data_IF_654993435777
#
_entry.id   IF_654993435777
#
_cell.length_a   1.000
_cell.length_b   1.000
_cell.length_c   1.000
_cell.angle_alpha   90.00
_cell.angle_beta   90.00
_cell.angle_gamma   90.00
#
_symmetry.space_group_name_H-M   'P 1'
#
loop_
_entity.id
_entity.type
_entity.pdbx_description
1 polymer ?
#
# COMPACT_ATOMS: atom_id res chain seq x y z
N UNK A 1 -19.11 -29.75 0.90
CA UNK A 1 -17.86 -29.34 2.01
C UNK A 1 -16.53 -29.95 1.32
N UNK A 2 -15.70 -29.00 1.19
CA UNK A 2 -14.42 -30.03 0.27
C UNK A 2 -13.85 -31.15 1.41
N UNK A 3 -13.46 -32.24 0.06
CA UNK A 3 -13.37 -33.75 0.86
C UNK A 3 -11.48 -33.50 1.11
N UNK A 4 -11.11 -34.60 1.58
CA UNK A 4 -9.76 -34.23 1.89
C UNK A 4 -8.54 -34.52 0.59
N UNK A 5 -8.89 -34.96 -0.33
CA UNK A 5 -8.22 -35.19 -1.56
C UNK A 5 -8.33 -33.93 -2.21
N UNK A 6 -9.81 -33.28 -2.79
CA UNK A 6 -9.55 -31.75 -3.41
C UNK A 6 -9.07 -30.87 -2.58
N UNK A 7 -9.11 -31.30 -1.11
CA UNK A 7 -8.20 -30.27 -0.13
C UNK A 7 -6.42 -30.43 -0.79
N UNK A 8 -6.11 -31.41 -0.58
CA UNK A 8 -4.73 -31.56 -0.89
C UNK A 8 -4.48 -31.16 -2.24
N UNK A 9 -5.08 -31.09 -3.08
CA UNK A 9 -5.63 -30.54 -4.80
C UNK A 9 -5.24 -29.15 -4.80
N UNK A 10 -6.01 -28.80 -3.72
CA UNK A 10 -6.36 -27.38 -3.92
C UNK A 10 -4.74 -26.63 -3.67
N UNK A 11 -4.37 -27.14 -2.34
CA UNK A 11 -2.88 -26.63 -1.76
C UNK A 11 -2.06 -26.77 -2.47
N UNK A 12 -1.78 -28.24 -3.20
CA UNK A 12 -0.80 -27.99 -4.20
C UNK A 12 -1.03 -26.97 -5.56
N UNK A 13 -1.80 -26.67 -5.78
CA UNK A 13 -2.06 -25.64 -6.60
C UNK A 13 -1.84 -24.24 -5.94
N UNK A 14 -2.43 -24.18 -4.95
CA UNK A 14 -2.43 -22.47 -4.23
C UNK A 14 -0.54 -22.52 -3.91
N UNK A 15 0.13 -23.61 -3.40
CA UNK A 15 1.51 -23.57 -3.57
C UNK A 15 2.21 -23.27 -5.21
N UNK A 16 1.63 -23.51 -6.36
CA UNK A 16 2.41 -23.46 -7.68
C UNK A 16 1.77 -22.05 -7.85
N UNK A 17 1.04 -21.40 -7.35
CA UNK A 17 0.72 -20.31 -7.56
C UNK A 17 1.22 -19.13 -7.01
N UNK A 18 1.63 -19.22 -5.69
CA UNK A 18 2.87 -18.58 -5.07
C UNK A 18 3.97 -18.53 -5.40
N UNK A 19 4.64 -20.16 -6.38
CA UNK A 19 5.32 -19.80 -7.16
C UNK A 19 5.67 -18.90 -8.23
N UNK A 20 4.44 -19.38 -8.62
CA UNK A 20 4.53 -18.73 -10.34
C UNK A 20 4.35 -17.43 -10.04
N UNK A 21 3.82 -16.72 -9.03
CA UNK A 21 3.72 -14.79 -9.00
C UNK A 21 5.42 -14.57 -8.25
N UNK A 22 6.04 -15.33 -7.80
CA UNK A 22 7.12 -15.53 -6.92
C UNK A 22 8.47 -15.06 -8.30
N UNK A 23 8.21 -15.94 -9.69
CA UNK A 23 8.83 -15.91 -10.61
C UNK A 23 8.60 -15.01 -11.83
N UNK A 24 7.51 -14.67 -11.69
CA UNK A 24 7.02 -13.85 -12.73
C UNK A 24 7.65 -12.33 -12.02
N UNK A 25 8.52 -12.33 -10.93
CA UNK A 25 8.92 -10.88 -10.38
C UNK A 25 7.97 -10.27 -9.47
N UNK A 26 7.02 -10.33 -9.50
CA UNK A 26 5.21 -9.48 -8.61
C UNK A 26 6.02 -8.91 -7.37
N UNK A 27 5.70 -8.24 -7.15
CA UNK A 27 5.91 -7.48 -5.88
C UNK A 27 4.76 -8.01 -5.06
N UNK A 28 5.43 -7.74 -3.45
CA UNK A 28 4.74 -8.72 -2.51
C UNK A 28 3.19 -8.42 -2.55
N UNK A 29 3.09 -6.90 -2.07
CA UNK A 29 1.61 -6.68 -1.99
C UNK A 29 0.55 -7.14 -3.54
N UNK A 30 1.31 -7.11 -4.64
CA UNK A 30 0.64 -7.98 -6.15
C UNK A 30 0.47 -9.26 -5.31
N UNK A 31 1.77 -10.07 -4.91
CA UNK A 31 1.79 -11.79 -4.69
C UNK A 31 0.55 -11.59 -3.39
N UNK A 32 0.12 -10.86 -2.50
CA UNK A 32 -0.77 -11.29 -1.50
C UNK A 32 -2.06 -10.67 -1.74
N UNK A 33 -2.36 -9.92 -2.96
CA UNK A 33 -3.53 -9.38 -2.91
C UNK A 33 -4.04 -10.64 -4.52
N UNK A 34 -3.10 -11.55 -4.81
CA UNK A 34 -3.49 -12.62 -5.90
C UNK A 34 -3.97 -13.79 -5.54
N UNK A 35 -3.09 -13.73 -4.27
CA UNK A 35 -3.14 -15.09 -3.47
C UNK A 35 -4.48 -15.15 -3.15
N UNK A 36 -5.06 -14.09 -2.29
CA UNK A 36 -6.05 -13.57 -1.49
C UNK A 36 -7.48 -14.06 -2.47
N UNK A 37 -7.21 -13.24 -3.99
CA UNK A 37 -8.30 -13.78 -4.78
C UNK A 37 -8.65 -15.23 -5.18
N UNK A 38 -7.80 -15.94 -4.98
CA UNK A 38 -7.66 -17.36 -5.31
C UNK A 38 -8.46 -18.28 -4.30
N UNK A 39 -8.10 -18.07 -2.86
CA UNK A 39 -8.77 -18.02 -1.33
C UNK A 39 -10.22 -17.55 -1.24
N UNK A 40 -10.36 -16.13 -1.67
CA UNK A 40 -11.86 -16.01 -1.72
C UNK A 40 -12.90 -16.92 -2.25
N UNK A 41 -11.69 -16.95 -3.52
CA UNK A 41 -13.08 -17.78 -4.41
C UNK A 41 -13.15 -19.28 -4.54
N UNK A 42 -12.55 -19.92 -3.85
CA UNK A 42 -12.06 -21.43 -2.82
C UNK A 42 -13.13 -21.69 -2.00
N UNK A 43 -13.32 -20.21 -1.09
CA UNK A 43 -14.02 -20.39 0.26
C UNK A 43 -15.36 -20.02 -0.04
N UNK A 44 -15.77 -18.90 -1.62
CA UNK A 44 -17.03 -18.72 -1.66
C UNK A 44 -17.55 -20.25 -2.14
N UNK A 45 -16.98 -21.15 -2.78
CA UNK A 45 -17.95 -22.01 -3.20
C UNK A 45 -17.45 -23.40 -2.61
N UNK A 46 -16.50 -23.24 -1.40
CA UNK A 46 -16.25 -24.41 -0.56
C UNK A 46 -15.49 -25.61 -1.64
N UNK A 47 -15.09 -25.46 -2.82
CA UNK A 47 -14.15 -26.26 -3.61
C UNK A 47 -13.36 -25.84 -4.49
N UNK A 48 -12.34 -27.44 -4.87
CA UNK A 48 -11.20 -26.50 -5.60
C UNK A 48 -11.39 -25.74 -6.38
N UNK A 49 -11.22 -24.87 -7.20
CA UNK A 49 -11.27 -23.97 -8.02
C UNK A 49 -11.17 -24.15 -10.12
N UNK A 50 -10.34 -24.99 -9.96
CA UNK A 50 -10.02 -25.59 -11.03
C UNK A 50 -11.10 -26.38 -11.86
N UNK A 51 -12.27 -26.64 -11.26
CA UNK A 51 -13.30 -27.57 -11.69
C UNK A 51 -14.44 -26.09 -12.27
N UNK A 52 -14.50 -25.15 -11.59
CA UNK A 52 -15.67 -24.22 -11.83
C UNK A 52 -16.16 -23.89 -13.02
N UNK A 53 -16.83 -23.75 -13.35
CA UNK A 53 -17.91 -23.22 -15.10
C UNK A 53 -18.12 -22.06 -15.25
N UNK A 54 -18.01 -21.58 -16.37
CA UNK A 54 -18.21 -20.08 -16.50
C UNK A 54 -19.36 -19.37 -15.58
N UNK A 55 -20.48 -20.41 -15.99
CA UNK A 55 -21.88 -19.87 -15.16
C UNK A 55 -21.28 -19.61 -13.25
N UNK A 56 -20.64 -20.27 -13.37
CA UNK A 56 -20.04 -20.50 -11.49
C UNK A 56 -19.34 -19.11 -11.31
N UNK A 57 -18.20 -18.42 -12.31
CA UNK A 57 -17.49 -17.88 -12.41
C UNK A 57 -18.36 -16.31 -12.77
N UNK A 58 -19.72 -16.20 -13.15
CA UNK A 58 -20.47 -14.86 -13.80
C UNK A 58 -21.03 -14.80 -12.54
N UNK A 59 -21.54 -15.92 -11.36
CA UNK A 59 -22.52 -16.03 -10.47
C UNK A 59 -21.67 -15.08 -9.39
N UNK A 60 -20.19 -15.69 -9.38
CA UNK A 60 -19.64 -15.43 -8.39
C UNK A 60 -19.06 -13.71 -8.73
N UNK A 61 -18.13 -13.25 -9.82
CA UNK A 61 -18.19 -11.81 -9.99
C UNK A 61 -19.04 -11.08 -9.59
N UNK A 62 -20.92 -11.37 -10.20
CA UNK A 62 -21.84 -10.68 -9.77
C UNK A 62 -22.45 -10.42 -8.41
N UNK A 63 -22.05 -11.30 -7.56
CA UNK A 63 -21.80 -10.99 -6.53
C UNK A 63 -20.87 -10.19 -5.73
N UNK A 64 -19.73 -10.94 -6.60
CA UNK A 64 -18.52 -9.47 -5.98
C UNK A 64 -18.67 -7.99 -6.25
N UNK A 65 -19.66 -7.58 -7.10
CA UNK A 65 -19.91 -6.60 -7.74
C UNK A 65 -20.81 -5.80 -6.50
N UNK A 66 -21.51 -6.68 -6.06
CA UNK A 66 -22.66 -5.74 -4.85
C UNK A 66 -22.23 -5.83 -3.98
N UNK A 67 -21.08 -6.27 -3.54
CA UNK A 67 -20.74 -6.36 -2.27
C UNK A 67 -19.25 -5.74 -2.23
N UNK A 68 -18.30 -5.91 -3.12
CA UNK A 68 -17.23 -4.82 -3.17
C UNK A 68 -17.23 -3.61 -3.93
N UNK A 69 -15.98 -2.71 -3.85
CA UNK A 69 -15.39 -1.34 -4.96
C UNK A 69 -15.21 -2.67 -5.98
N UNK A 70 -15.38 -1.97 -6.98
CA UNK A 70 -14.49 -2.09 -8.44
C UNK A 70 -13.27 -2.51 -8.85
N UNK A 71 -12.37 -1.35 -7.19
CA UNK A 71 -10.98 -1.97 -7.11
C UNK A 71 -10.52 -3.57 -7.37
N UNK A 72 -11.63 -3.98 -6.17
CA UNK A 72 -11.67 -5.12 -5.26
C UNK A 72 -11.77 -5.76 -6.64
N UNK A 73 -12.87 -6.24 -7.08
CA UNK A 73 -13.05 -6.77 -8.26
C UNK A 73 -12.14 -7.01 -9.23
N UNK A 74 -11.29 -5.63 -9.58
CA UNK A 74 -10.54 -5.55 -10.82
C UNK A 74 -9.27 -6.32 -10.00
N UNK A 75 -8.58 -6.56 -9.12
CA UNK A 75 -7.67 -7.04 -8.31
C UNK A 75 -7.93 -8.77 -8.17
N UNK A 76 -9.43 -9.14 -8.00
CA UNK A 76 -9.99 -10.59 -7.87
C UNK A 76 -9.98 -10.58 -9.32
N UNK A 77 -10.13 -10.60 -10.23
CA UNK A 77 -10.36 -10.70 -11.73
C UNK A 77 -8.52 -10.86 -11.96
N UNK A 78 -7.95 -10.18 -12.05
CA UNK A 78 -6.44 -10.46 -12.17
C UNK A 78 -5.54 -11.58 -11.84
N UNK A 79 -6.09 -11.61 -10.21
CA UNK A 79 -5.58 -13.08 -9.25
C UNK A 79 -5.67 -14.19 -10.13
N UNK A 80 -7.21 -14.45 -10.46
CA UNK A 80 -7.81 -15.51 -10.87
C UNK A 80 -7.54 -15.60 -12.34
N UNK A 81 -7.47 -14.72 -13.47
CA UNK A 81 -6.73 -14.86 -14.43
C UNK A 81 -5.32 -15.21 -14.59
N UNK A 82 -4.63 -14.65 -13.72
CA UNK A 82 -3.06 -14.87 -13.29
C UNK A 82 -3.00 -16.93 -12.93
N UNK A 83 -4.04 -16.75 -11.97
CA UNK A 83 -4.36 -18.28 -11.64
C UNK A 83 -4.20 -19.53 -13.17
N UNK A 84 -5.45 -19.25 -13.83
CA UNK A 84 -5.87 -19.94 -14.23
C UNK A 84 -4.56 -20.00 -15.69
N UNK A 85 -4.19 -18.87 -16.18
CA UNK A 85 -3.31 -19.13 -17.33
C UNK A 85 -2.13 -19.53 -16.83
N UNK A 86 -1.39 -19.85 -15.82
CA UNK A 86 -0.11 -19.81 -15.02
C UNK A 86 -0.04 -21.17 -14.52
N UNK A 87 -1.22 -21.48 -13.35
CA UNK A 87 -1.51 -22.41 -12.63
C UNK A 87 -1.98 -23.86 -13.13
N UNK A 88 -2.97 -23.62 -13.91
CA UNK A 88 -4.02 -24.80 -14.72
C UNK A 88 -3.68 -24.57 -16.07
N UNK A 89 -2.91 -23.88 -16.49
CA UNK A 89 -2.73 -23.71 -18.09
C UNK A 89 -4.02 -23.71 -18.64
N UNK A 90 -4.86 -23.27 -18.43
CA UNK A 90 -6.49 -23.10 -19.69
C UNK A 90 -6.47 -21.54 -19.49
N UNK A 91 -7.17 -21.19 -20.87
CA UNK A 91 -7.46 -20.25 -21.83
C UNK A 91 -8.21 -19.49 -20.59
N UNK A 92 -8.01 -18.06 -20.52
CA UNK A 92 -9.17 -17.36 -19.72
C UNK A 92 -9.97 -16.51 -20.86
N UNK A 93 -11.14 -17.91 -21.42
CA UNK A 93 -12.18 -17.16 -21.77
C UNK A 93 -12.60 -15.95 -21.64
N UNK A 94 -13.29 -15.80 -20.34
CA UNK A 94 -14.14 -14.57 -19.84
C UNK A 94 -13.61 -13.70 -19.21
N UNK A 95 -12.25 -13.38 -19.88
CA UNK A 95 -12.24 -11.60 -20.26
C UNK A 95 -13.14 -11.15 -19.82
N UNK A 96 -14.06 -10.91 -20.86
CA UNK A 96 -15.08 -9.87 -21.12
C UNK A 96 -16.54 -10.12 -20.34
N UNK A 97 -16.65 -10.75 -18.97
CA UNK A 97 -17.63 -10.79 -18.14
C UNK A 97 -17.17 -9.80 -17.37
N UNK A 98 -16.53 -9.18 -17.31
CA UNK A 98 -16.38 -7.56 -16.19
C UNK A 98 -16.11 -6.91 -16.96
N UNK A 99 -16.50 -5.93 -17.07
CA UNK A 99 -16.37 -4.50 -17.77
C UNK A 99 -16.14 -4.02 -17.02
N UNK A 100 -15.06 -3.36 -16.37
CA UNK A 100 -14.51 -2.43 -14.75
C UNK A 100 -14.98 -1.04 -14.67
N UNK A 101 -15.97 -0.02 -14.83
CA UNK A 101 -16.19 1.27 -15.00
C UNK A 101 -15.02 1.96 -14.95
N UNK A 102 -14.88 2.68 -15.90
CA UNK A 102 -13.91 3.79 -15.83
C UNK A 102 -14.27 5.05 -14.72
N UNK A 103 -14.34 5.17 -13.82
CA UNK A 103 -14.66 5.82 -12.40
C UNK A 103 -13.39 6.32 -11.87
N UNK A 104 -13.49 7.89 -12.81
CA UNK A 104 -12.72 8.76 -12.71
C UNK A 104 -13.19 9.88 -11.31
N UNK A 105 -13.21 9.42 -10.00
CA UNK A 105 -13.21 10.69 -9.14
C UNK A 105 -11.98 11.38 -9.09
N UNK A 106 -11.95 12.51 -8.82
CA UNK A 106 -10.88 13.29 -8.51
C UNK A 106 -10.91 13.56 -7.21
N UNK A 107 -9.34 13.62 -6.94
CA UNK A 107 -8.84 12.84 -5.52
C UNK A 107 -9.55 14.26 -4.87
N UNK A 108 -9.77 14.52 -3.38
CA UNK A 108 -9.88 15.92 -2.52
C UNK A 108 -8.39 16.01 -2.74
N UNK A 109 -8.02 17.32 -2.64
CA UNK A 109 -7.24 18.13 -2.37
C UNK A 109 -6.97 18.74 -0.91
N UNK A 110 -6.08 18.83 -0.10
CA UNK A 110 -6.12 20.06 0.78
C UNK A 110 -5.39 21.11 0.51
N UNK A 111 -6.39 22.32 0.76
CA UNK A 111 -5.53 23.81 0.59
C UNK A 111 -3.64 23.40 1.69
N UNK A 112 -3.19 24.33 1.36
CA UNK A 112 -2.19 24.91 1.74
C UNK A 112 -2.33 25.05 3.62
N UNK A 113 -3.52 25.72 4.13
CA UNK A 113 -3.82 26.54 5.43
C UNK A 113 -4.18 25.34 5.85
N UNK A 114 -5.37 23.93 5.35
CA UNK A 114 -5.73 22.53 5.86
C UNK A 114 -4.15 21.70 6.25
N UNK A 115 -3.42 22.13 5.44
CA UNK A 115 -2.24 21.14 5.15
C UNK A 115 -1.39 21.74 6.60
N UNK A 116 -1.57 22.89 6.92
CA UNK A 116 -0.74 23.48 8.08
C UNK A 116 -0.79 23.54 8.98
N UNK A 117 -2.73 23.16 9.17
CA UNK A 117 -3.53 22.77 10.26
C UNK A 117 -3.46 21.52 10.92
N UNK A 118 -3.34 20.50 10.14
CA UNK A 118 -3.14 18.96 10.33
C UNK A 118 -1.70 18.87 10.18
N UNK A 119 -0.48 19.30 9.98
CA UNK A 119 0.40 18.98 10.62
C UNK A 119 0.80 19.27 11.98
N UNK A 120 0.30 20.76 12.12
CA UNK A 120 0.38 21.45 13.20
C UNK A 120 -0.75 20.53 14.40
N UNK A 121 -1.85 20.22 13.96
CA UNK A 121 -2.44 19.22 15.07
C UNK A 121 -2.18 17.79 15.67
N UNK A 122 -1.01 17.97 14.55
CA UNK A 122 -0.34 16.38 15.10
C UNK A 122 0.47 16.22 16.22
N UNK A 123 -0.04 15.49 17.42
CA UNK A 123 0.63 16.06 18.46
C UNK A 123 2.19 14.95 18.60
N UNK A 124 2.30 13.89 17.84
CA UNK A 124 3.45 12.95 18.24
C UNK A 124 4.48 13.31 16.93
N UNK A 125 5.14 13.78 17.65
CA UNK A 125 6.56 14.17 16.79
C UNK A 125 7.10 12.96 15.45
N UNK A 126 6.97 11.91 15.83
CA UNK A 126 7.30 10.91 14.53
C UNK A 126 6.30 11.29 13.54
N UNK A 127 4.35 11.12 13.81
CA UNK A 127 3.95 11.85 12.65
C UNK A 127 4.01 12.84 12.19
N UNK A 128 4.14 13.86 13.19
CA UNK A 128 4.32 15.25 12.86
C UNK A 128 5.31 15.18 10.98
N UNK A 129 6.41 15.07 11.94
CA UNK A 129 7.70 15.22 10.53
C UNK A 129 7.51 13.55 9.79
N UNK A 130 6.72 12.67 9.86
CA UNK A 130 6.50 12.17 9.15
C UNK A 130 5.54 12.54 7.36
N UNK A 131 4.15 12.98 8.15
CA UNK A 131 3.30 14.27 7.48
C UNK A 131 3.98 14.84 6.79
N UNK A 132 4.66 16.02 7.20
CA UNK A 132 6.07 17.18 6.63
C UNK A 132 6.49 16.65 5.99
N UNK A 133 7.14 15.72 5.97
CA UNK A 133 8.27 14.87 5.06
C UNK A 133 7.29 14.43 3.81
N UNK A 134 6.37 13.77 3.69
CA UNK A 134 5.15 13.29 3.24
C UNK A 134 4.69 14.17 1.91
N UNK A 135 4.54 15.74 2.86
CA UNK A 135 3.61 16.55 2.13
C UNK A 135 5.18 17.48 1.44
N UNK A 136 6.02 17.86 1.92
CA UNK A 136 7.37 18.84 1.61
C UNK A 136 7.87 18.10 0.01
N UNK A 137 8.16 16.99 0.03
CA UNK A 137 8.66 16.53 -1.10
C UNK A 137 7.75 15.80 -1.86
N UNK A 138 6.67 15.69 -1.72
CA UNK A 138 5.61 15.11 -2.18
C UNK A 138 5.76 13.38 -2.81
N UNK A 139 6.11 12.90 -1.58
CA UNK A 139 6.56 11.26 -1.26
C UNK A 139 5.12 10.78 -1.14
N UNK A 140 5.70 9.21 -1.87
CA UNK A 140 4.38 8.15 -1.38
C UNK A 140 4.61 7.69 -0.13
N UNK A 141 3.55 7.33 0.70
CA UNK A 141 3.61 6.16 1.89
C UNK A 141 4.60 5.73 2.26
N UNK A 142 5.27 4.48 1.10
CA UNK A 142 6.03 3.69 1.41
C UNK A 142 6.81 4.58 0.81
N UNK A 143 7.58 5.32 0.28
CA UNK A 143 8.59 5.75 -0.03
C UNK A 143 9.24 6.44 1.41
N UNK A 144 8.35 7.42 1.93
CA UNK A 144 8.45 7.79 3.23
C UNK A 144 9.13 6.75 4.50
N UNK A 145 8.27 6.31 4.59
CA UNK A 145 8.05 4.99 5.61
C UNK A 145 9.29 4.33 5.63
N UNK A 146 10.11 3.91 4.42
CA UNK A 146 11.42 3.31 3.95
C UNK A 146 12.62 4.18 3.65
N UNK A 147 12.22 5.55 4.08
CA UNK A 147 13.43 6.26 4.11
C UNK A 147 14.38 6.13 5.44
N UNK A 148 15.59 5.99 4.86
CA UNK A 148 17.04 5.92 5.81
C UNK A 148 18.01 6.98 5.88
N UNK A 149 18.92 6.91 6.99
CA UNK A 149 19.66 7.99 7.41
C UNK A 149 20.70 8.46 6.59
N UNK A 150 21.40 7.41 5.91
CA UNK A 150 22.33 7.06 4.71
C UNK A 150 21.49 8.17 3.26
N UNK A 151 20.13 8.15 2.85
CA UNK A 151 19.54 8.43 1.93
C UNK A 151 19.48 10.19 1.95
N UNK A 152 19.78 10.74 3.12
CA UNK A 152 19.98 12.39 3.28
C UNK A 152 21.55 13.06 2.80
N UNK A 153 20.90 13.98 1.83
CA UNK A 153 22.61 14.21 1.38
C UNK A 153 21.81 16.19 1.99
N UNK A 154 22.56 16.43 3.11
CA UNK A 154 22.22 17.28 4.20
C UNK A 154 22.77 18.93 3.01
N UNK A 155 24.36 18.27 2.84
CA UNK A 155 25.58 19.31 1.94
C UNK A 155 24.34 19.62 0.67
N UNK A 156 24.09 18.89 -0.41
CA UNK A 156 23.30 19.23 -1.48
C UNK A 156 21.44 19.46 -1.64
N UNK A 157 21.28 19.03 0.06
CA UNK A 157 19.68 19.27 -0.29
C UNK A 157 18.59 18.54 -1.19
N UNK A 158 19.12 17.26 -0.98
CA UNK A 158 18.61 16.45 -1.68
C UNK A 158 18.09 15.08 -0.79
N UNK A 159 17.46 14.27 -1.50
CA UNK A 159 17.08 12.79 -0.47
C UNK A 159 16.74 12.35 -2.01
N UNK A 160 17.62 10.91 -1.76
CA UNK A 160 17.68 9.72 -2.59
C UNK A 160 16.64 8.60 -2.30
N UNK A 161 15.70 8.75 -3.11
CA UNK A 161 14.06 7.75 -3.57
C UNK A 161 14.97 6.15 -3.74
N UNK A 162 14.87 5.73 -2.83
CA UNK A 162 15.39 4.12 -3.66
C UNK A 162 14.25 3.55 -4.07
N UNK A 163 13.66 2.59 -5.06
CA UNK A 163 13.06 1.90 -5.78
C UNK A 163 11.58 2.15 -5.42
N UNK A 164 11.99 3.52 -6.54
CA UNK A 164 10.48 4.28 -6.29
C UNK A 164 9.23 3.41 -7.37
N UNK A 165 8.41 3.76 -7.65
CA UNK A 165 7.32 2.99 -8.79
C UNK A 165 8.27 2.57 -10.00
N UNK A 166 7.87 1.63 -10.14
CA UNK A 166 9.11 0.62 -11.45
C UNK A 166 10.42 0.63 -10.89
N UNK A 167 10.38 0.30 -9.59
CA UNK A 167 12.05 -0.01 -9.27
C UNK A 167 13.13 1.48 -10.03
N UNK A 168 12.70 2.18 -9.99
CA UNK A 168 13.58 3.20 -10.35
C UNK A 168 14.00 4.35 -9.20
N UNK A 169 15.22 4.28 -9.09
CA UNK A 169 15.73 5.57 -8.19
C UNK A 169 15.64 6.93 -8.66
N UNK A 170 15.69 7.77 -7.40
CA UNK A 170 15.24 9.33 -8.24
C UNK A 170 15.58 10.19 -6.53
N UNK A 171 16.23 11.11 -7.29
CA UNK A 171 16.69 12.27 -5.78
C UNK A 171 15.67 13.81 -5.99
N UNK A 172 14.97 13.66 -5.21
CA UNK A 172 14.02 14.84 -4.72
C UNK A 172 14.71 16.23 -3.99
N UNK A 173 14.34 17.45 -4.10
CA UNK A 173 14.64 18.59 -2.94
C UNK A 173 14.35 18.26 -1.64
N UNK A 174 15.74 18.10 -0.82
CA UNK A 174 15.11 18.66 0.64
C UNK A 174 14.61 19.67 1.17
N UNK A 175 13.51 20.27 1.47
CA UNK A 175 13.82 21.86 1.90
C UNK A 175 14.24 21.69 3.36
N UNK A 176 14.54 22.93 3.46
CA UNK A 176 15.33 23.42 4.95
C UNK A 176 14.46 22.99 6.21
N UNK A 177 13.10 22.99 6.12
CA UNK A 177 12.29 23.06 7.17
C UNK A 177 12.02 21.07 7.53
N UNK A 178 12.12 20.64 6.70
CA UNK A 178 11.92 19.40 6.19
C UNK A 178 13.31 18.88 6.96
N UNK A 179 14.28 19.40 6.61
CA UNK A 179 15.65 19.09 7.17
C UNK A 179 16.15 19.02 8.56
N UNK A 180 15.40 20.10 9.46
CA UNK A 180 15.43 20.56 10.45
C UNK A 180 14.78 19.63 11.56
N UNK A 181 13.46 19.27 10.85
CA UNK A 181 12.53 18.47 11.53
C UNK A 181 12.59 17.24 11.29
N UNK A 182 13.32 16.38 10.77
CA UNK A 182 14.09 15.30 10.10
C UNK A 182 15.57 14.83 11.21
N UNK A 183 16.36 15.66 11.53
CA UNK A 183 17.15 15.90 12.14
C UNK A 183 16.84 15.85 13.62
N UNK A 184 15.61 16.87 14.09
CA UNK A 184 15.22 16.83 15.25
C UNK A 184 14.33 15.46 15.56
N UNK A 185 13.94 14.69 14.83
CA UNK A 185 12.99 13.53 15.24
C UNK A 185 14.36 12.68 15.26
N UNK A 186 15.21 12.77 14.52
CA UNK A 186 16.23 11.73 14.36
C UNK A 186 16.94 11.73 15.79
N UNK A 187 17.22 13.04 16.51
CA UNK A 187 17.80 13.17 17.61
C UNK A 187 17.27 12.30 19.07
N UNK A 188 16.27 11.80 18.99
CA UNK A 188 15.63 11.19 20.05
C UNK A 188 15.64 10.09 20.16
N UNK A 189 16.02 9.40 18.73
CA UNK A 189 15.96 7.82 19.01
C UNK A 189 17.19 7.37 18.15
N UNK A 190 17.84 8.17 17.45
CA UNK A 190 19.37 7.86 17.15
C UNK A 190 19.70 6.30 16.15
N UNK A 191 18.38 6.36 15.58
CA UNK A 191 18.48 4.93 14.78
C UNK A 191 19.12 4.35 14.37
N UNK A 192 20.14 3.74 13.87
CA UNK A 192 21.56 3.95 12.46
C UNK A 192 21.15 3.76 11.28
N UNK A 193 19.56 3.59 10.60
CA UNK A 193 19.33 3.20 9.48
C UNK A 193 18.25 3.77 9.28
N UNK A 194 17.50 3.98 9.75
CA UNK A 194 15.49 4.21 9.83
C UNK A 194 15.61 5.79 10.19
N UNK A 195 14.94 6.47 9.29
CA UNK A 195 14.74 7.96 9.60
C UNK A 195 12.96 7.95 10.65
N UNK A 196 12.27 6.83 10.19
CA UNK A 196 11.00 6.52 10.64
C UNK A 196 11.20 4.89 11.64
N UNK A 197 11.48 4.60 12.54
CA UNK A 197 11.85 3.37 12.88
C UNK A 197 10.76 3.03 13.74
N UNK A 198 10.46 1.68 13.80
CA UNK A 198 9.54 1.25 14.64
C UNK A 198 9.80 1.48 15.94
N UNK A 199 8.48 2.27 16.74
CA UNK A 199 8.57 2.53 17.58
C UNK A 199 7.45 1.82 18.55
N UNK A 200 7.88 0.58 18.89
CA UNK A 200 7.43 -0.20 19.90
C UNK A 200 8.39 -0.38 20.82
N UNK A 201 7.97 0.04 22.11
CA UNK A 201 9.25 -0.23 23.37
C UNK A 201 9.47 0.67 23.41
N UNK A 202 10.57 0.76 24.73
CA UNK A 202 11.18 1.55 25.12
C UNK A 202 12.42 2.66 24.02
N UNK A 203 12.78 3.67 24.43
CA UNK A 203 13.89 4.66 23.64
C UNK A 203 15.01 3.37 23.01
N UNK A 204 15.58 2.82 23.78
CA UNK A 204 16.50 1.70 23.35
C UNK A 204 15.65 0.73 22.48
N UNK A 205 15.23 0.34 22.56
CA UNK A 205 14.34 -1.05 21.47
C UNK A 205 14.05 0.04 20.14
N UNK A 206 13.28 1.49 20.02
CA UNK A 206 13.55 2.22 18.95
C UNK A 206 14.62 2.51 18.40
N UNK A 207 15.75 2.25 19.05
CA UNK A 207 17.12 2.78 18.83
C UNK A 207 17.84 1.77 18.06
N UNK A 208 17.59 0.51 18.42
CA UNK A 208 18.01 -0.97 17.83
C UNK A 208 16.82 -1.48 16.92
N UNK A 209 15.85 -0.41 16.53
CA UNK A 209 14.66 -1.13 15.35
C UNK A 209 14.97 -1.49 14.56
N UNK A 210 15.20 -2.72 13.70
CA UNK A 210 15.85 -3.30 12.69
C UNK A 210 14.58 -2.76 11.27
N UNK A 211 13.19 -2.66 11.92
CA UNK A 211 11.78 -2.19 10.89
C UNK A 211 11.75 -0.82 10.99
N UNK A 212 11.41 -0.15 9.40
CA UNK A 212 10.39 1.15 9.93
C UNK A 212 9.52 1.15 10.74
N UNK A 213 8.44 2.05 10.81
CA UNK A 213 7.52 2.20 11.54
C UNK A 213 6.34 1.83 10.24
N UNK A 214 5.17 0.82 11.28
CA UNK A 214 4.05 0.09 10.76
C UNK A 214 3.12 1.42 10.05
N UNK A 215 3.16 1.29 8.72
CA UNK A 215 1.80 1.36 7.70
C UNK A 215 0.59 1.96 8.27
N UNK A 216 -0.27 1.39 9.25
CA UNK A 216 -1.57 1.25 9.74
C UNK A 216 -1.47 2.48 11.26
N UNK A 217 0.08 2.40 11.40
CA UNK A 217 0.17 3.41 12.73
C UNK A 217 -0.23 4.78 12.28
N UNK A 218 0.39 4.95 11.01
CA UNK A 218 0.58 6.48 10.23
C UNK A 218 -0.54 6.97 9.62
N UNK A 219 -1.27 5.64 8.78
CA UNK A 219 -2.82 5.54 8.06
C UNK A 219 -4.03 6.43 9.62
N UNK A 220 -4.20 5.67 10.66
CA UNK A 220 -4.57 6.01 11.66
C UNK A 220 -4.26 7.35 12.12
N UNK A 221 -2.97 7.79 12.47
CA UNK A 221 -2.78 9.04 13.12
C UNK A 221 -3.63 10.05 11.81
N UNK A 222 -3.04 9.84 10.74
CA UNK A 222 -3.90 10.76 9.92
C UNK A 222 -5.14 10.88 9.94
N UNK A 223 -5.33 9.90 10.22
CA UNK A 223 -7.32 9.85 10.28
C UNK A 223 -8.13 10.54 11.28
N UNK A 224 -7.25 10.42 12.20
CA UNK A 224 -7.26 10.59 13.66
C UNK A 224 -7.65 12.30 14.03
N UNK A 225 -6.24 13.18 12.81
CA UNK A 225 -6.00 14.14 13.14
C UNK A 225 -6.89 14.79 11.91
N UNK A 226 -7.36 14.72 10.78
CA UNK A 226 -8.26 14.91 9.61
C UNK A 226 -9.86 15.39 10.53
N UNK A 227 -10.00 14.06 11.36
CA UNK A 227 -11.31 14.15 11.99
C UNK A 227 -11.33 15.51 13.12
N UNK A 228 -9.93 15.88 14.08
CA UNK A 228 -9.67 16.46 14.69
C UNK A 228 -9.89 17.80 14.11
N UNK A 229 -8.85 18.16 12.87
CA UNK A 229 -9.42 19.31 12.00
C UNK A 229 -10.30 19.76 11.80
N UNK A 230 -11.42 18.40 11.75
CA UNK A 230 -13.05 19.31 11.34
C UNK A 230 -12.97 19.45 9.87
N UNK A 231 -12.22 18.39 9.13
CA UNK A 231 -11.85 18.52 7.50
C UNK A 231 -12.67 17.33 7.48
N UNK A 232 -14.25 17.56 6.35
CA UNK A 232 -14.67 17.02 5.59
C UNK A 232 -14.41 16.24 4.29
N UNK A 233 -13.69 16.10 4.18
CA UNK A 233 -12.77 15.91 2.74
C UNK A 233 -12.30 14.58 3.00
N UNK A 234 -12.21 13.42 2.04
CA UNK A 234 -11.93 12.42 2.17
C UNK A 234 -10.63 12.09 2.24
N UNK A 235 -9.48 12.29 3.18
CA UNK A 235 -8.32 12.68 3.42
C UNK A 235 -7.47 11.00 3.48
N UNK A 236 -6.48 10.80 2.81
CA UNK A 236 -5.44 9.81 3.16
C UNK A 236 -3.85 10.11 2.97
N UNK A 237 -3.02 9.82 3.38
CA UNK A 237 -1.72 10.05 3.23
C UNK A 237 -1.80 10.63 1.53
N UNK A 238 -2.09 9.68 0.63
CA UNK A 238 -1.89 10.06 -0.74
C UNK A 238 -2.57 11.32 -1.10
N UNK A 239 -3.11 11.91 -0.17
CA UNK A 239 -4.16 13.29 -0.24
C UNK A 239 -2.95 14.48 -0.53
N UNK A 240 -1.96 14.45 0.43
CA UNK A 240 -0.76 15.15 0.93
C UNK A 240 -0.01 15.09 -0.28
N UNK A 241 0.52 13.93 -1.07
CA UNK A 241 0.87 14.05 -2.41
C UNK A 241 0.43 14.86 -3.45
N UNK A 242 -0.70 14.75 -3.56
CA UNK A 242 -1.61 15.45 -4.50
C UNK A 242 -2.03 16.49 -4.30
N UNK A 243 -1.96 17.10 -3.02
CA UNK A 243 -2.04 18.62 -2.98
C UNK A 243 -0.51 19.41 -2.94
N UNK A 244 0.56 18.45 -2.50
CA UNK A 244 1.90 19.05 -2.97
C UNK A 244 2.04 19.29 -4.12
N UNK A 245 1.58 18.23 -5.23
CA UNK A 245 1.92 18.49 -6.77
C UNK A 245 0.57 19.74 -7.29
N UNK A 246 -0.32 20.00 -6.20
CA UNK A 246 -1.56 21.02 -6.76
C UNK A 246 -0.51 22.79 -6.33
N UNK A 247 -0.05 22.47 -5.34
CA UNK A 247 0.63 23.77 -4.96
C UNK A 247 1.89 24.08 -5.43
N UNK A 248 2.73 23.43 -6.10
CA UNK A 248 3.69 23.32 -6.78
C UNK A 248 3.29 24.71 -8.39
#
# INVERSE_FOLDING_TARGET
TMNNTERNRFNHLYQRHERSLKLQGMAEGTRDSYARAVRRIKDHFDCCPDQLTIEQMEEYFSQLVDTHSWSTVKIDRNGLQFFWKHVLKQDWEWVNIIKVPKVQSLPDILTVSEVEQLIGATRKLRYRVFLLTTYSMGLRLGETLSLQVGDIDGQRKQVHIRRGKGHKDRFVPLPDLTYHALRTLWSKHRNPSWLFPNATGSPECIRKATTHMARGGVQSAMKAVVAQCGIKKKISIHSLRHSFATHL
#
